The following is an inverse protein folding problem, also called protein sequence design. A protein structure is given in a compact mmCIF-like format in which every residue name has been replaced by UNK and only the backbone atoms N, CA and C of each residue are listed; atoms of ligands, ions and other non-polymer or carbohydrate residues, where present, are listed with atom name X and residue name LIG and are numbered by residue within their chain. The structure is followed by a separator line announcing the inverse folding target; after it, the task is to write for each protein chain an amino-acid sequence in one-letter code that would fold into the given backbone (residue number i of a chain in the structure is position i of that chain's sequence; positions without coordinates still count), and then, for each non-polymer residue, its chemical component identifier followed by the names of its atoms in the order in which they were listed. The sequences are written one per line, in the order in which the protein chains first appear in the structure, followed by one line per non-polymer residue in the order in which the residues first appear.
data_IF_584142241049
#
_entry.id   IF_584142241049
#
_cell.length_a   1.000
_cell.length_b   1.000
_cell.length_c   1.000
_cell.angle_alpha   90.00
_cell.angle_beta   90.00
_cell.angle_gamma   90.00
#
_symmetry.space_group_name_H-M   'P 1'
#
loop_
_entity.id
_entity.type
_entity.pdbx_description
1 polymer ?
#
# COMPACT_ATOMS: atom_id res chain seq x y z
N UNK A 1 39.45 4.37 -6.81
CA UNK A 1 38.34 4.08 -6.21
C UNK A 1 37.26 3.23 -6.98
N UNK A 2 37.30 2.53 -5.46
CA UNK A 2 36.31 0.93 -6.11
C UNK A 2 35.37 1.69 -6.87
N UNK A 3 34.82 0.70 -7.78
CA UNK A 3 33.93 1.25 -9.44
C UNK A 3 32.66 1.58 -8.56
N UNK A 4 31.50 2.32 -8.64
CA UNK A 4 30.11 2.76 -8.35
C UNK A 4 29.40 1.18 -8.79
N UNK A 5 28.85 0.65 -7.66
CA UNK A 5 28.29 -0.33 -7.99
C UNK A 5 27.16 -0.19 -8.91
N UNK A 6 27.33 -1.55 -9.10
CA UNK A 6 25.95 -1.57 -10.53
C UNK A 6 25.00 -2.41 -10.30
N UNK A 7 23.97 -1.04 -9.99
CA UNK A 7 22.69 -1.33 -9.49
C UNK A 7 21.75 -1.12 -10.53
N UNK A 8 20.97 -1.73 -10.81
CA UNK A 8 19.61 -1.53 -12.01
C UNK A 8 18.94 -2.18 -10.89
N UNK A 9 17.79 -1.36 -10.83
CA UNK A 9 16.47 -1.53 -10.01
C UNK A 9 15.42 -2.52 -10.91
N UNK A 10 15.46 -2.54 -12.03
CA UNK A 10 14.74 -3.28 -13.47
C UNK A 10 15.33 -4.80 -13.72
N UNK A 11 16.59 -5.08 -12.92
CA UNK A 11 17.55 -6.72 -13.36
C UNK A 11 16.61 -7.46 -12.46
N UNK A 12 16.32 -8.47 -13.30
CA UNK A 12 16.26 -9.87 -12.30
C UNK A 12 17.14 -10.25 -11.29
N UNK A 13 18.29 -9.95 -10.94
CA UNK A 13 18.69 -10.21 -9.53
C UNK A 13 18.05 -9.33 -8.50
N UNK A 14 17.78 -7.91 -8.74
CA UNK A 14 17.44 -6.81 -7.94
C UNK A 14 16.29 -7.03 -7.59
N UNK A 15 15.28 -7.32 -8.69
CA UNK A 15 13.98 -7.74 -8.50
C UNK A 15 13.74 -9.11 -7.87
N UNK A 16 14.45 -9.67 -7.82
CA UNK A 16 14.58 -11.42 -6.40
C UNK A 16 14.43 -10.75 -5.34
N UNK A 17 15.39 -10.27 -4.80
CA UNK A 17 16.52 -9.65 -3.95
C UNK A 17 17.04 -8.33 -4.04
N UNK A 18 16.38 -7.49 -3.31
CA UNK A 18 16.80 -5.85 -3.86
C UNK A 18 17.54 -5.38 -2.39
N UNK A 19 17.92 -6.40 -1.14
CA UNK A 19 17.83 -5.85 -0.12
C UNK A 19 19.42 -6.36 0.24
N UNK A 20 19.82 -7.18 -0.46
CA UNK A 20 21.49 -7.01 -0.39
C UNK A 20 22.19 -5.82 -1.36
N UNK A 21 21.32 -5.68 -2.19
CA UNK A 21 21.71 -4.09 -3.05
C UNK A 21 21.66 -2.86 -2.35
N UNK A 22 20.47 -2.71 -1.39
CA UNK A 22 20.35 -1.39 -0.83
C UNK A 22 21.61 -1.75 0.21
N UNK A 23 21.43 -2.63 1.06
CA UNK A 23 22.98 -2.65 1.71
C UNK A 23 24.12 -2.26 1.42
N UNK A 24 24.41 -2.87 0.11
CA UNK A 24 25.70 -2.10 -0.24
C UNK A 24 25.58 -0.76 -0.56
N UNK A 25 24.70 -0.03 -1.01
CA UNK A 25 24.43 1.12 -1.74
C UNK A 25 24.17 1.84 -0.70
N UNK A 26 23.52 1.61 0.84
CA UNK A 26 23.69 2.60 1.97
C UNK A 26 25.11 2.70 2.56
N UNK A 27 26.05 1.70 2.22
CA UNK A 27 27.04 1.93 2.75
C UNK A 27 27.99 2.66 2.02
N UNK A 28 28.25 2.35 0.56
CA UNK A 28 29.02 2.50 -0.53
C UNK A 28 28.49 4.15 -1.29
N UNK A 29 27.52 4.19 -1.74
CA UNK A 29 26.84 5.06 -2.75
C UNK A 29 25.32 5.21 -2.48
N UNK A 30 25.01 6.27 -1.12
CA UNK A 30 23.51 6.24 -0.07
C UNK A 30 23.00 6.76 -1.50
N UNK A 31 23.26 7.90 -2.30
CA UNK A 31 22.64 8.53 -3.27
C UNK A 31 23.37 7.67 -4.80
N UNK A 32 22.69 7.38 -5.15
CA UNK A 32 22.77 6.33 -6.53
C UNK A 32 22.31 6.50 -7.44
N UNK A 33 23.13 7.13 -9.00
CA UNK A 33 22.27 7.81 -9.89
C UNK A 33 22.04 6.67 -11.38
N UNK A 34 20.91 6.57 -12.12
CA UNK A 34 20.78 6.17 -13.16
C UNK A 34 21.53 6.53 -13.82
N UNK A 35 22.77 6.18 -14.64
CA UNK A 35 22.69 6.20 -15.73
C UNK A 35 22.04 6.08 -17.30
N UNK A 36 21.03 5.13 -17.86
CA UNK A 36 20.81 4.67 -18.33
C UNK A 36 19.18 5.46 -18.76
N UNK A 37 18.78 6.42 -18.13
CA UNK A 37 17.52 6.68 -17.71
C UNK A 37 17.71 8.07 -18.89
N UNK A 38 16.71 8.38 -19.80
CA UNK A 38 16.80 9.40 -20.38
C UNK A 38 16.52 10.92 -19.48
N UNK A 39 15.92 10.80 -18.33
CA UNK A 39 15.86 12.00 -16.86
C UNK A 39 16.85 11.53 -16.17
N UNK A 40 17.08 12.39 -15.41
CA UNK A 40 18.16 11.93 -13.91
C UNK A 40 16.77 11.53 -13.07
N UNK A 41 17.40 10.26 -13.24
CA UNK A 41 16.64 8.65 -11.81
C UNK A 41 17.49 8.66 -11.02
N UNK A 42 17.72 9.19 -9.50
CA UNK A 42 18.04 8.77 -8.57
C UNK A 42 17.59 7.70 -7.60
N UNK A 43 18.44 6.77 -6.48
CA UNK A 43 17.55 5.96 -5.14
C UNK A 43 18.71 6.65 -4.34
N UNK A 44 17.79 6.77 -3.28
CA UNK A 44 18.22 6.97 -2.23
C UNK A 44 18.09 5.57 -1.32
N UNK A 45 18.88 5.43 0.11
CA UNK A 45 19.10 4.15 0.82
C UNK A 45 19.44 4.85 2.61
N UNK A 46 19.68 5.71 2.74
CA UNK A 46 19.77 6.26 4.15
C UNK A 46 18.52 6.22 4.65
N UNK A 47 18.30 6.20 5.93
CA UNK A 47 17.04 6.60 6.84
C UNK A 47 16.91 7.75 7.10
N UNK A 48 17.71 8.46 7.45
CA UNK A 48 17.94 10.67 7.68
C UNK A 48 17.04 11.07 6.14
N UNK A 49 17.80 10.59 4.59
CA UNK A 49 17.37 11.02 3.28
C UNK A 49 16.52 10.75 3.50
N UNK A 50 15.61 9.06 3.57
CA UNK A 50 14.41 9.14 3.12
C UNK A 50 13.29 9.29 3.90
N UNK A 51 13.35 9.70 5.31
CA UNK A 51 12.49 10.75 6.11
C UNK A 51 12.65 11.78 5.88
N UNK A 52 13.90 13.03 5.75
CA UNK A 52 13.67 14.43 5.02
C UNK A 52 12.96 14.19 4.07
N UNK A 53 12.99 13.56 2.23
CA UNK A 53 12.22 13.53 1.78
C UNK A 53 10.49 13.32 1.74
N UNK A 54 10.34 12.74 2.78
CA UNK A 54 9.13 12.31 2.95
C UNK A 54 8.23 13.34 3.88
N UNK A 55 9.46 14.17 4.60
CA UNK A 55 8.85 15.38 5.67
C UNK A 55 8.93 16.43 5.15
N UNK A 56 9.61 17.01 4.09
CA UNK A 56 9.68 18.55 3.47
C UNK A 56 9.37 18.39 1.84
N UNK A 57 8.12 18.69 2.23
CA UNK A 57 7.08 18.86 0.96
C UNK A 57 7.35 20.03 -0.27
N UNK A 58 7.99 20.48 0.36
CA UNK A 58 8.32 21.69 -0.58
C UNK A 58 9.63 21.76 -1.49
N UNK A 59 10.14 20.81 -0.58
CA UNK A 59 11.83 20.22 -1.67
C UNK A 59 11.34 19.01 -2.62
N UNK A 60 10.40 17.93 -2.16
CA UNK A 60 10.50 16.94 -2.18
C UNK A 60 8.62 16.73 -2.86
N UNK A 61 8.57 17.47 -4.25
CA UNK A 61 6.95 17.18 -4.69
C UNK A 61 6.37 15.77 -4.70
N UNK A 62 5.84 15.77 -4.56
CA UNK A 62 4.53 14.27 -5.50
C UNK A 62 4.24 14.82 -6.47
N UNK A 63 4.10 15.86 -7.00
CA UNK A 63 2.83 16.19 -7.84
C UNK A 63 3.34 15.71 -9.38
N UNK A 64 4.22 15.61 -9.67
CA UNK A 64 4.96 15.04 -10.56
C UNK A 64 5.27 13.31 -10.68
N UNK A 65 4.10 13.08 -9.99
CA UNK A 65 3.42 11.46 -9.79
C UNK A 65 5.09 10.64 -8.59
N UNK A 66 4.47 9.31 -8.08
CA UNK A 66 5.07 8.81 -7.61
C UNK A 66 6.25 7.22 -7.74
N UNK A 67 6.02 7.46 -8.94
CA UNK A 67 6.54 6.14 -9.99
C UNK A 67 7.87 6.68 -10.59
N UNK A 68 8.74 6.17 -11.09
CA UNK A 68 9.85 6.63 -11.75
C UNK A 68 9.46 7.97 -13.11
N UNK A 69 8.28 7.58 -13.96
CA UNK A 69 7.96 8.15 -14.42
C UNK A 69 7.57 9.58 -14.51
N UNK A 70 6.80 10.71 -15.01
CA UNK A 70 6.56 11.20 -14.94
C UNK A 70 4.83 11.42 -15.26
N UNK A 71 4.24 11.69 -14.34
CA UNK A 71 2.83 12.00 -14.17
C UNK A 71 2.18 12.61 -13.76
N UNK A 72 1.05 13.14 -13.86
CA UNK A 72 0.10 14.48 -13.04
C UNK A 72 -0.93 14.08 -12.58
N UNK A 73 -1.06 13.30 -11.55
CA UNK A 73 -2.33 12.31 -10.99
C UNK A 73 -3.54 13.07 -10.27
N UNK A 74 -2.83 14.21 -9.74
CA UNK A 74 -4.30 15.05 -9.23
C UNK A 74 -4.12 14.51 -7.45
N UNK A 75 -5.28 15.19 -6.92
CA UNK A 75 -6.11 14.54 -5.27
C UNK A 75 -5.13 14.58 -4.84
N UNK A 76 -5.10 12.90 -4.11
CA UNK A 76 -4.11 12.21 -2.60
C UNK A 76 -2.95 12.48 -3.32
N UNK A 77 -2.18 12.40 -4.45
CA UNK A 77 -0.70 12.45 -4.36
C UNK A 77 -0.57 13.63 -5.37
N UNK A 78 -1.32 15.16 -5.10
CA UNK A 78 -0.94 16.53 -5.45
C UNK A 78 0.27 16.73 -4.23
N UNK A 79 0.62 18.03 -3.94
CA UNK A 79 1.36 18.62 -2.85
C UNK A 79 0.10 19.89 -2.57
N UNK A 80 0.32 19.92 -0.88
CA UNK A 80 -0.31 21.21 -0.29
C UNK A 80 -0.29 22.31 -1.21
N UNK A 81 -1.47 23.23 -1.23
CA UNK A 81 -2.58 22.88 0.08
C UNK A 81 -3.38 22.08 -0.73
N UNK A 82 -3.42 22.16 -2.10
CA UNK A 82 -4.57 20.86 -2.80
C UNK A 82 -4.37 19.47 -1.97
N UNK A 83 -3.31 19.04 -1.74
CA UNK A 83 -3.54 17.30 -1.16
C UNK A 83 -4.65 17.34 0.11
N UNK A 84 -4.05 18.26 0.95
CA UNK A 84 -4.81 18.85 2.25
C UNK A 84 -6.54 18.55 1.97
N UNK A 85 -6.69 19.26 1.05
CA UNK A 85 -8.13 19.71 1.08
C UNK A 85 -8.52 18.08 1.06
N UNK A 86 -8.14 17.12 -0.46
CA UNK A 86 -8.97 15.75 -0.50
C UNK A 86 -8.39 14.84 0.43
N UNK A 87 -7.45 14.96 1.22
CA UNK A 87 -7.22 14.43 2.35
C UNK A 87 -8.00 14.51 3.22
N UNK A 88 -8.55 15.55 3.91
CA UNK A 88 -9.68 15.86 4.64
C UNK A 88 -10.91 15.05 4.86
N UNK A 89 -11.35 14.51 3.42
CA UNK A 89 -12.47 14.34 2.75
C UNK A 89 -12.59 13.09 2.86
N UNK A 90 -11.06 11.99 3.40
CA UNK A 90 -11.18 10.54 3.54
C UNK A 90 -11.05 10.50 4.83
N UNK A 91 -10.49 11.31 5.72
CA UNK A 91 -10.20 11.12 7.04
C UNK A 91 -10.67 10.98 8.07
N UNK A 92 -12.28 11.09 8.06
CA UNK A 92 -13.39 10.36 8.76
C UNK A 92 -13.48 8.89 8.82
N UNK A 93 -13.69 8.32 7.44
CA UNK A 93 -13.31 6.90 6.92
C UNK A 93 -12.76 6.12 7.15
N UNK A 94 -10.68 6.51 7.28
CA UNK A 94 -10.05 6.08 8.27
C UNK A 94 -9.46 6.72 9.40
N UNK A 95 -10.34 7.35 10.20
CA UNK A 95 -9.91 7.76 11.52
C UNK A 95 -9.76 6.06 12.74
N UNK A 96 -9.17 6.59 13.14
CA UNK A 96 -8.99 5.20 14.55
C UNK A 96 -9.72 4.55 14.98
N UNK A 97 -11.17 5.55 15.43
CA UNK A 97 -12.14 4.82 16.19
C UNK A 97 -13.00 4.34 15.07
N UNK A 98 -12.70 4.97 13.80
CA UNK A 98 -14.11 4.06 12.98
C UNK A 98 -13.51 2.77 12.60
N UNK A 99 -11.54 2.67 11.98
CA UNK A 99 -11.80 1.20 11.99
C UNK A 99 -11.84 0.46 12.76
N UNK A 100 -11.09 0.88 14.54
CA UNK A 100 -11.90 -0.12 15.58
C UNK A 100 -13.74 -0.48 14.89
N UNK A 101 -14.22 0.07 14.79
CA UNK A 101 -15.78 -0.06 14.73
C UNK A 101 -16.08 -1.07 13.86
N UNK A 102 -15.13 -1.14 12.83
CA UNK A 102 -14.92 -2.53 11.54
C UNK A 102 -14.61 -3.52 12.52
N UNK A 103 -13.60 -3.65 12.99
CA UNK A 103 -13.17 -4.67 14.08
C UNK A 103 -13.96 -6.22 14.13
N UNK A 104 -15.14 -5.93 14.46
CA UNK A 104 -16.10 -7.29 14.39
C UNK A 104 -16.52 -7.79 13.00
N UNK A 105 -16.80 -7.34 12.18
CA UNK A 105 -17.04 -7.64 11.17
C UNK A 105 -15.88 -7.80 10.29
N UNK A 106 -14.80 -7.78 10.36
CA UNK A 106 -13.63 -8.21 9.37
C UNK A 106 -13.15 -9.33 9.99
N UNK A 107 -13.15 -9.45 11.52
CA UNK A 107 -13.24 -10.58 11.85
C UNK A 107 -13.90 -11.63 11.64
N UNK A 108 -15.43 -11.71 11.19
CA UNK A 108 -16.23 -12.19 10.77
C UNK A 108 -15.59 -12.67 9.36
N UNK A 109 -15.09 -11.61 8.56
CA UNK A 109 -14.69 -11.76 7.07
C UNK A 109 -13.66 -12.52 7.18
N UNK A 110 -12.56 -12.73 8.27
CA UNK A 110 -11.51 -13.11 7.90
C UNK A 110 -12.11 -14.82 8.72
N UNK A 111 -12.84 -15.44 9.59
CA UNK A 111 -13.75 -16.47 10.02
C UNK A 111 -13.82 -16.86 9.03
N UNK A 112 -14.80 -16.63 7.53
CA UNK A 112 -15.10 -17.11 6.65
C UNK A 112 -14.45 -17.76 5.53
N UNK A 113 -13.03 -16.31 5.13
CA UNK A 113 -12.26 -17.30 4.16
C UNK A 113 -11.18 -18.01 5.13
N UNK A 114 -10.99 -18.47 5.93
CA UNK A 114 -10.44 -19.50 6.68
C UNK A 114 -10.75 -20.16 6.62
N UNK A 115 -12.85 -20.65 7.09
CA UNK A 115 -13.40 -21.77 6.24
C UNK A 115 -13.27 -22.34 5.61
N UNK A 116 -13.59 -21.30 4.76
CA UNK A 116 -13.73 -22.09 3.33
C UNK A 116 -11.79 -22.64 3.03
N UNK A 117 -11.02 -21.66 3.37
CA UNK A 117 -9.49 -22.80 3.19
C UNK A 117 -9.63 -23.67 3.72
N UNK A 118 -10.36 -23.97 5.31
CA UNK A 118 -10.68 -25.59 5.85
C UNK A 118 -11.32 -26.56 5.04
N UNK A 119 -11.94 -25.99 4.11
CA UNK A 119 -12.70 -27.44 3.28
C UNK A 119 -11.51 -28.56 2.57
N UNK A 120 -10.51 -27.58 2.54
CA UNK A 120 -9.42 -28.30 1.41
C UNK A 120 -8.18 -28.93 2.75
N UNK A 121 -7.30 -29.70 2.09
CA UNK A 121 -5.98 -30.04 2.76
C UNK A 121 -5.05 -29.24 2.40
N UNK A 122 -4.96 -28.61 1.97
CA UNK A 122 -3.85 -27.66 0.95
C UNK A 122 -4.85 -26.31 0.21
N UNK A 123 -3.61 -25.64 -0.21
CA UNK A 123 -4.87 -24.64 -0.83
C UNK A 123 -3.09 -23.15 -1.31
N UNK A 124 -4.01 -22.31 -2.09
CA UNK A 124 -2.94 -20.92 -2.22
C UNK A 124 -3.65 -19.91 -1.45
N UNK A 125 -2.18 -19.25 -0.35
CA UNK A 125 -2.72 -18.63 0.94
C UNK A 125 -2.84 -16.74 0.27
N UNK A 126 -2.07 -17.07 -0.82
CA UNK A 126 -2.36 -15.69 -2.21
C UNK A 126 -4.12 -15.39 -1.99
N UNK A 127 -4.41 -16.43 -3.40
CA UNK A 127 -5.27 -16.61 -3.75
C UNK A 127 -6.60 -16.54 -2.62
N UNK A 128 -6.65 -17.96 -1.99
CA UNK A 128 -7.87 -18.49 -0.84
C UNK A 128 -7.71 -17.38 0.19
N UNK A 129 -7.21 -16.06 0.85
CA UNK A 129 -7.34 -15.59 1.38
C UNK A 129 -6.54 -14.01 1.62
N UNK A 130 -4.85 -13.76 0.95
CA UNK A 130 -4.47 -12.81 1.23
C UNK A 130 -5.01 -11.61 0.49
N UNK A 131 -5.33 -12.23 -0.75
CA UNK A 131 -6.26 -11.05 -1.67
C UNK A 131 -7.69 -11.16 -1.33
N UNK A 132 -8.19 -11.54 -1.23
CA UNK A 132 -9.85 -11.90 -1.05
C UNK A 132 -10.20 -10.34 0.25
N UNK A 133 -9.41 -10.95 1.23
CA UNK A 133 -9.55 -10.15 2.46
C UNK A 133 -9.16 -8.58 2.04
N UNK A 134 -8.54 -7.74 1.68
CA UNK A 134 -8.10 -6.10 1.81
C UNK A 134 -9.52 -5.97 0.32
N UNK A 135 -9.45 -6.73 -0.44
CA UNK A 135 -10.34 -6.68 -2.00
C UNK A 135 -11.70 -6.54 -0.87
N UNK A 136 -12.39 -7.22 -0.59
CA UNK A 136 -13.77 -7.45 0.45
C UNK A 136 -13.77 -5.86 1.17
N UNK A 137 -12.63 -5.63 2.00
CA UNK A 137 -12.61 -4.82 3.16
C UNK A 137 -12.54 -3.03 2.65
N UNK A 138 -12.14 -3.24 1.26
CA UNK A 138 -11.98 -1.65 0.44
C UNK A 138 -13.09 -1.69 -0.03
N UNK A 139 -13.51 -2.46 -0.81
CA UNK A 139 -15.38 -2.60 -1.43
C UNK A 139 -16.00 -2.29 -0.29
N UNK A 140 -15.76 -2.65 0.58
CA UNK A 140 -17.11 -2.46 1.66
C UNK A 140 -17.27 -1.44 2.62
N UNK A 141 -16.02 -0.40 2.70
CA UNK A 141 -15.87 0.98 2.62
C UNK A 141 -16.23 1.84 1.89
N UNK A 142 -16.23 1.67 0.58
CA UNK A 142 -15.58 2.37 -0.43
C UNK A 142 -17.75 2.29 -0.93
N UNK A 143 -18.40 1.12 -0.28
CA UNK A 143 -19.82 0.71 -0.43
C UNK A 143 -20.04 0.39 -2.29
N UNK A 144 -19.42 -0.23 -2.25
CA UNK A 144 -19.69 -1.26 -3.49
C UNK A 144 -19.80 -2.96 -3.22
N UNK A 145 -20.65 -3.49 -4.02
CA UNK A 145 -20.93 -4.84 -3.51
C UNK A 145 -19.89 -5.59 -3.71
N UNK A 146 -20.06 -6.65 -2.95
CA UNK A 146 -18.99 -7.60 -2.70
C UNK A 146 -19.45 -8.70 -4.06
N UNK A 147 -20.14 -9.18 -4.13
CA UNK A 147 -20.06 -9.58 -5.50
C UNK A 147 -19.45 -9.15 -6.56
N UNK A 148 -19.05 -8.08 -7.06
CA UNK A 148 -18.19 -8.22 -7.87
C UNK A 148 -16.69 -8.17 -7.42
N UNK A 149 -16.29 -8.69 -6.63
CA UNK A 149 -14.91 -9.11 -6.22
C UNK A 149 -13.93 -9.43 -6.91
N UNK A 150 -14.25 -10.55 -7.91
CA UNK A 150 -13.44 -11.34 -8.88
C UNK A 150 -12.90 -10.30 -10.37
N UNK A 151 -14.17 -8.95 -10.17
CA UNK A 151 -13.79 -8.03 -11.24
C UNK A 151 -12.90 -7.27 -11.04
N UNK A 152 -12.86 -6.62 -9.70
CA UNK A 152 -11.97 -5.87 -8.61
C UNK A 152 -10.73 -6.51 -9.02
N UNK A 153 -10.79 -7.54 -8.44
CA UNK A 153 -9.47 -8.17 -8.64
C UNK A 153 -8.63 -8.06 -10.13
N UNK A 154 -9.36 -8.23 -11.07
CA UNK A 154 -8.99 -8.72 -12.03
C UNK A 154 -8.35 -7.32 -13.21
N UNK A 155 -8.93 -5.94 -12.46
CA UNK A 155 -8.67 -4.62 -12.77
C UNK A 155 -7.82 -4.16 -11.92
N UNK A 156 -7.52 -4.85 -11.04
CA UNK A 156 -6.03 -4.23 -10.17
C UNK A 156 -4.90 -4.93 -10.44
N UNK A 157 -5.06 -6.16 -10.60
CA UNK A 157 -3.61 -6.63 -11.32
C UNK A 157 -3.78 -6.67 -12.39
N UNK A 158 -4.40 -6.28 -13.35
CA UNK A 158 -4.05 -6.03 -14.41
C UNK A 158 -3.24 -3.76 -14.95
N UNK A 159 -4.10 -3.38 -13.65
CA UNK A 159 -3.31 -1.87 -13.76
C UNK A 159 -2.30 -2.49 -13.31
N UNK A 160 -1.40 -3.12 -12.16
CA UNK A 160 -0.18 -3.17 -11.43
C UNK A 160 0.36 -4.39 -12.98
N UNK A 161 0.00 -4.86 -13.35
CA UNK A 161 1.08 -5.61 -14.74
C UNK A 161 1.21 -4.66 -15.27
N UNK A 162 0.45 -3.58 -16.09
CA UNK A 162 0.72 -2.30 -16.55
C UNK A 162 1.63 -1.24 -16.20
N UNK A 163 2.34 -1.25 -15.35
CA UNK A 163 2.75 -0.80 -14.05
C UNK A 163 4.50 -0.67 -14.97
N UNK A 164 4.26 -1.61 -15.14
CA UNK A 164 5.65 -2.42 -15.60
C UNK A 164 5.87 -2.23 -17.66
N UNK A 165 4.74 -1.98 -17.81
CA UNK A 165 4.34 -1.93 -19.59
C UNK A 165 4.26 -0.26 -19.83
N UNK A 166 3.64 0.24 -21.20
CA UNK A 166 3.67 1.47 -21.59
C UNK A 166 2.42 1.61 -21.11
N UNK A 167 2.14 3.18 -21.54
CA UNK A 167 0.96 3.94 -20.81
C UNK A 167 -0.81 3.40 -21.00
N UNK A 168 -0.62 2.48 -22.34
CA UNK A 168 -1.26 1.71 -22.96
C UNK A 168 -1.67 0.70 -22.28
N UNK A 169 -1.12 -0.12 -21.63
CA UNK A 169 -1.13 -1.04 -20.92
C UNK A 169 -2.15 -1.05 -19.54
N UNK A 170 -2.27 0.01 -19.16
CA UNK A 170 -3.09 0.59 -18.17
C UNK A 170 -3.86 1.27 -18.44
N UNK A 171 -4.46 1.70 -19.80
CA UNK A 171 -5.88 2.22 -19.89
C UNK A 171 -6.60 1.40 -19.69
N UNK A 172 -6.70 0.49 -20.81
CA UNK A 172 -8.10 -0.56 -20.57
C UNK A 172 -8.82 -0.49 -19.35
N UNK A 173 -7.90 -1.34 -18.24
CA UNK A 173 -8.21 -1.46 -17.34
C UNK A 173 -8.88 -0.34 -16.26
N UNK A 174 -8.41 0.56 -16.25
CA UNK A 174 -8.42 2.10 -15.78
C UNK A 174 -9.84 2.69 -16.21
N UNK A 175 -10.03 2.60 -17.31
CA UNK A 175 -11.00 2.83 -18.63
C UNK A 175 -12.26 1.81 -17.90
N UNK A 176 -12.28 0.81 -17.55
CA UNK A 176 -13.01 0.07 -17.26
C UNK A 176 -13.72 0.61 -15.74
N UNK A 177 -12.20 0.72 -14.67
CA UNK A 177 -12.78 0.65 -13.93
C UNK A 177 -13.81 1.82 -13.58
N UNK A 178 -13.10 2.93 -14.04
CA UNK A 178 -13.68 4.14 -13.87
C UNK A 178 -15.26 4.09 -14.41
N UNK A 179 -15.55 3.73 -15.12
CA UNK A 179 -16.92 3.06 -15.97
C UNK A 179 -17.66 3.02 -14.97
N UNK A 180 -17.11 1.65 -14.08
CA UNK A 180 -17.98 0.88 -13.04
C UNK A 180 -18.17 1.80 -11.76
N UNK A 181 -17.13 2.70 -11.31
CA UNK A 181 -17.21 3.77 -10.23
C UNK A 181 -18.31 4.57 -10.63
N UNK A 182 -18.12 5.13 -11.96
CA UNK A 182 -19.15 6.09 -12.05
C UNK A 182 -20.61 5.79 -12.51
N UNK A 183 -20.52 4.36 -12.64
CA UNK A 183 -22.16 4.19 -12.08
C UNK A 183 -22.34 3.99 -10.97
N UNK A 184 -21.69 3.84 -9.64
CA UNK A 184 -22.31 4.11 -8.56
C UNK A 184 -21.97 5.26 -7.78
N UNK A 185 -21.49 6.10 -8.53
CA UNK A 185 -21.71 7.75 -8.54
C UNK A 185 -23.55 7.76 -9.22
N UNK A 186 -23.59 7.13 -10.48
CA UNK A 186 -25.11 7.81 -10.58
C UNK A 186 -26.22 7.06 -9.84
N UNK A 187 -25.92 6.07 -9.81
CA UNK A 187 -26.99 5.47 -8.35
C UNK A 187 -27.32 6.07 -6.90
N UNK A 188 -26.34 6.78 -6.42
CA UNK A 188 -26.78 7.95 -5.39
C UNK A 188 -27.23 9.01 -6.20
N UNK A 189 -26.62 9.36 -7.25
CA UNK A 189 -27.61 10.75 -7.94
C UNK A 189 -28.84 10.21 -7.92
N UNK A 190 -29.29 9.36 -8.38
CA UNK A 190 -30.72 9.22 -8.44
C UNK A 190 -32.04 8.49 -7.61
N UNK A 191 -30.81 8.02 -5.91
CA UNK A 191 -31.38 8.63 -4.83
C UNK A 191 -31.68 10.00 -4.43
N UNK A 192 -30.62 10.55 -4.71
CA UNK A 192 -30.78 12.46 -4.29
C UNK A 192 -32.17 12.95 -4.92
N UNK A 193 -31.77 12.56 -6.58
CA UNK A 193 -33.14 12.46 -7.35
C UNK A 193 -34.86 12.69 -7.22
N UNK A 194 -34.65 11.19 -6.63
CA UNK A 194 -36.10 10.79 -6.04
C UNK A 194 -36.21 11.13 -4.47
N UNK A 195 -35.43 11.44 -3.75
CA UNK A 195 -35.67 12.49 -2.77
C UNK A 195 -35.84 13.97 -3.04
N UNK A 196 -36.02 14.59 -4.20
CA UNK A 196 -36.19 15.96 -4.50
C UNK A 196 -34.85 16.72 -4.22
N UNK A 197 -33.72 16.18 -4.40
CA UNK A 197 -32.70 17.48 -3.61
C UNK A 197 -31.18 17.42 -4.28
N UNK A 198 -30.89 17.71 -4.85
CA UNK A 198 -29.53 18.63 -5.73
C UNK A 198 -28.34 17.68 -5.20
N UNK A 199 -27.43 17.69 -5.68
CA UNK A 199 -26.33 17.13 -4.97
C UNK A 199 -25.28 17.99 -5.16
N UNK A 200 -25.61 19.48 -5.16
CA UNK A 200 -25.09 20.82 -4.88
C UNK A 200 -25.67 21.41 -3.56
N UNK A 201 -26.99 21.13 -3.09
CA UNK A 201 -27.70 20.99 -1.98
C UNK A 201 -27.11 20.58 -0.96
N UNK A 202 -26.86 21.19 0.45
CA UNK A 202 -25.67 21.42 1.40
C UNK A 202 -26.06 19.70 2.28
N UNK A 203 -25.87 18.81 1.69
CA UNK A 203 -26.23 17.34 1.99
C UNK A 203 -25.93 16.82 2.66
N UNK A 204 -24.66 16.94 3.66
CA UNK A 204 -24.28 16.06 4.58
C UNK A 204 -25.14 15.16 5.42
N UNK A 205 -26.38 15.89 5.79
CA UNK A 205 -27.07 15.14 6.41
C UNK A 205 -28.15 14.22 5.85
N UNK A 206 -27.88 14.29 4.31
CA UNK A 206 -28.48 13.03 4.21
C UNK A 206 -27.64 11.76 3.80
N UNK A 207 -26.47 11.72 3.82
CA UNK A 207 -25.95 10.71 4.34
C UNK A 207 -26.06 9.74 5.58
N UNK A 208 -26.84 8.81 5.06
CA UNK A 208 -27.04 7.40 5.85
C UNK A 208 -28.38 7.40 6.10
N UNK A 209 -29.32 8.56 5.83
CA UNK A 209 -30.72 8.84 5.89
C UNK A 209 -31.03 8.40 4.12
N UNK A 210 -30.60 9.46 3.40
CA UNK A 210 -31.13 9.21 1.70
C UNK A 210 -30.47 8.26 0.90
N UNK A 211 -29.13 8.47 1.21
CA UNK A 211 -27.49 7.86 0.50
C UNK A 211 -26.86 7.12 1.47
N UNK A 212 -26.49 5.72 0.71
CA UNK A 212 -25.62 5.42 1.92
C UNK A 212 -24.61 5.94 2.96
N UNK A 213 -23.80 5.47 4.29
CA UNK A 213 -23.06 6.23 4.82
C UNK A 213 -21.52 5.55 3.92
N UNK A 214 -21.19 5.63 3.04
CA UNK A 214 -20.13 5.35 3.11
C UNK A 214 -18.82 6.48 1.99
N UNK A 215 -17.90 6.24 1.52
CA UNK A 215 -17.19 6.78 0.82
C UNK A 215 -17.15 7.44 -0.38
N UNK A 216 -17.86 6.86 -1.36
CA UNK A 216 -18.44 6.87 -2.50
C UNK A 216 -19.84 8.20 -2.25
N UNK A 217 -20.44 8.41 -1.28
CA UNK A 217 -21.72 8.93 -0.65
C UNK A 217 -20.82 10.24 -0.37
N UNK A 218 -19.87 10.24 0.21
CA UNK A 218 -19.01 11.28 0.87
C UNK A 218 -18.19 12.03 -0.13
N UNK A 219 -18.00 11.66 -1.09
CA UNK A 219 -16.68 11.69 -2.53
C UNK A 219 -17.98 12.77 -3.33
N UNK A 220 -19.21 12.07 -3.63
CA UNK A 220 -20.26 12.94 -4.09
C UNK A 220 -19.98 14.16 -3.74
N UNK A 221 -20.98 14.16 -2.44
CA UNK A 221 -21.09 15.31 -1.82
C UNK A 221 -19.66 16.59 -1.33
N UNK A 222 -18.78 15.81 -2.12
CA UNK A 222 -17.85 16.71 -0.74
C UNK A 222 -17.76 18.08 -1.83
N UNK A 223 -16.90 19.13 -1.02
CA UNK A 223 -16.36 20.38 -1.98
C UNK A 223 -14.93 20.63 -1.39
N UNK A 224 -14.49 21.03 -1.96
CA UNK A 224 -12.85 21.58 -1.94
C UNK A 224 -12.76 22.95 -2.91
N UNK A 225 -12.00 24.12 -2.13
CA UNK A 225 -11.75 25.20 -2.22
C UNK A 225 -13.21 26.12 -2.97
N UNK A 226 -14.03 25.32 -2.21
CA UNK A 226 -15.74 26.03 -2.52
C UNK A 226 -16.13 25.59 -3.73
N UNK A 227 -16.34 24.28 -4.40
CA UNK A 227 -16.08 23.62 -5.08
C UNK A 227 -16.98 22.18 -5.25
N UNK A 228 -18.15 21.88 -5.26
CA UNK A 228 -18.24 20.75 -5.86
C UNK A 228 -16.49 19.68 -6.59
N UNK A 229 -16.06 18.79 -6.25
CA UNK A 229 -15.71 17.95 -7.35
C UNK A 229 -15.64 17.71 -8.67
N UNK A 230 -15.02 17.49 -9.05
CA UNK A 230 -15.45 17.16 -11.02
C UNK A 230 -15.88 15.33 -11.00
N UNK A 231 -16.41 15.01 -11.77
CA UNK A 231 -15.94 13.31 -11.94
C UNK A 231 -15.00 12.72 -12.03
N UNK A 232 -14.21 13.85 -12.68
CA UNK A 232 -12.56 13.10 -12.95
C UNK A 232 -12.02 12.68 -11.79
N UNK A 233 -12.08 13.91 -11.19
CA UNK A 233 -11.16 14.24 -9.71
C UNK A 233 -11.97 12.99 -8.58
N UNK A 234 -13.18 12.88 -8.36
CA UNK A 234 -13.84 12.02 -7.87
C UNK A 234 -13.96 10.59 -8.23
N UNK A 235 -13.37 10.23 -9.35
CA UNK A 235 -12.54 8.62 -9.75
C UNK A 235 -11.42 9.02 -9.59
N UNK A 236 -10.59 9.69 -10.06
CA UNK A 236 -8.92 9.91 -9.29
C UNK A 236 -9.02 9.00 -7.96
N UNK A 237 -9.65 10.04 -7.31
CA UNK A 237 -9.87 9.75 -5.51
C UNK A 237 -10.27 7.95 -5.35
N UNK A 238 -11.36 7.60 -5.74
CA UNK A 238 -11.94 6.35 -5.59
C UNK A 238 -11.03 5.26 -6.30
N UNK A 239 -10.48 5.28 -7.55
CA UNK A 239 -9.52 4.19 -7.77
C UNK A 239 -8.04 4.68 -6.89
N UNK A 240 -7.23 6.03 -6.29
CA UNK A 240 -6.25 6.06 -5.77
C UNK A 240 -6.84 5.13 -4.89
N UNK A 241 -8.12 5.26 -3.93
CA UNK A 241 -7.95 4.80 -2.45
C UNK A 241 -8.16 3.09 -3.02
N UNK A 242 -8.79 2.82 -4.16
CA UNK A 242 -9.44 0.91 -4.22
C UNK A 242 -7.88 0.51 -4.52
N UNK A 243 -7.13 0.65 -5.42
CA UNK A 243 -5.73 0.31 -5.65
C UNK A 243 -5.05 0.26 -4.39
N UNK A 244 -5.01 1.65 -3.68
CA UNK A 244 -4.23 1.54 -2.81
C UNK A 244 -3.65 0.63 -1.45
N UNK A 245 -5.43 0.64 -1.36
CA UNK A 245 -6.05 -0.46 -0.38
C UNK A 245 -5.77 -1.92 -0.30
N UNK A 246 -5.85 -2.36 -1.41
CA UNK A 246 -5.89 -3.64 -1.99
C UNK A 246 -3.98 -4.35 -2.27
N UNK A 247 -3.22 -3.80 -2.79
CA UNK A 247 -2.28 -4.69 -3.07
C UNK A 247 -1.35 -4.86 -2.08
N UNK A 248 -1.01 -3.78 -0.72
CA UNK A 248 -0.36 -3.37 -0.12
C UNK A 248 -0.35 -4.14 0.93
N UNK A 249 -1.63 -4.49 1.36
CA UNK A 249 -2.23 -5.26 2.45
C UNK A 249 -2.10 -6.56 2.25
N UNK A 250 -2.36 -6.97 0.61
CA UNK A 250 -2.34 -8.53 0.23
C UNK A 250 -0.69 -8.92 0.41
N UNK A 251 0.17 -7.79 0.04
CA UNK A 251 1.99 -7.81 0.52
C UNK A 251 2.36 -7.86 1.64
N UNK A 252 1.77 -7.42 2.86
CA UNK A 252 1.72 -7.46 3.84
C UNK A 252 1.49 -8.76 4.34
N UNK A 253 -0.10 -9.52 4.15
CA UNK A 253 -0.18 -10.39 4.40
C UNK A 253 0.51 -11.66 4.13
N UNK A 254 1.29 -11.46 2.86
CA UNK A 254 2.15 -12.74 2.08
C UNK A 254 3.39 -12.27 2.98
N UNK A 255 3.54 -11.32 3.11
CA UNK A 255 5.33 -11.35 3.20
C UNK A 255 4.97 -11.84 4.84
N UNK A 256 4.31 -11.79 5.65
CA UNK A 256 4.20 -12.20 7.60
C UNK A 256 4.16 -13.42 6.83
N UNK A 257 3.27 -13.93 6.65
CA UNK A 257 3.39 -15.54 6.59
C UNK A 257 4.33 -16.20 5.95
N UNK A 258 5.00 -16.07 5.39
CA UNK A 258 6.08 -16.28 4.32
C UNK A 258 7.72 -16.22 5.50
N UNK A 259 7.64 -15.09 6.21
CA UNK A 259 8.28 -15.38 7.17
C UNK A 259 8.72 -15.96 8.07
N UNK A 260 7.09 -16.27 8.85
CA UNK A 260 6.89 -17.27 9.75
C UNK A 260 6.93 -18.57 9.16
N UNK A 261 6.57 -19.01 8.10
CA UNK A 261 6.63 -19.97 7.55
C UNK A 261 8.06 -20.65 6.74
N UNK A 262 8.75 -19.29 7.25
CA UNK A 262 10.99 -19.65 6.71
C UNK A 262 11.43 -20.54 7.42
N UNK A 263 10.75 -20.08 9.25
CA UNK A 263 11.18 -20.37 10.37
C UNK A 263 10.37 -20.95 10.83
N UNK A 264 10.16 -22.43 10.96
CA UNK A 264 8.73 -22.86 12.16
C UNK A 264 9.11 -22.51 13.62
N UNK A 265 10.11 -22.17 13.65
CA UNK A 265 9.93 -21.58 15.38
C UNK A 265 9.45 -20.42 15.70
N UNK A 266 9.30 -19.18 14.81
CA UNK A 266 8.97 -18.07 14.28
C UNK A 266 7.34 -18.30 14.11
N UNK A 267 7.04 -19.20 13.53
CA UNK A 267 5.03 -19.45 13.58
C UNK A 267 4.81 -20.15 14.91
N UNK A 268 5.31 -20.58 15.41
CA UNK A 268 5.27 -21.52 16.78
C UNK A 268 4.99 -20.35 17.78
N UNK A 269 5.81 -20.01 17.73
CA UNK A 269 5.90 -18.35 18.54
C UNK A 269 4.80 -17.49 18.86
N UNK A 270 4.73 -17.13 17.65
CA UNK A 270 3.44 -16.50 17.12
C UNK A 270 2.10 -16.81 17.50
N UNK A 271 1.92 -18.14 17.28
CA UNK A 271 1.16 -19.76 17.66
C UNK A 271 0.60 -19.42 18.72
N UNK A 272 1.93 -19.44 19.78
CA UNK A 272 1.48 -19.79 21.34
C UNK A 272 1.50 -18.55 22.11
N UNK A 273 2.26 -17.36 21.72
CA UNK A 273 1.62 -16.45 22.09
C UNK A 273 1.28 -15.23 21.20
N UNK A 274 -0.30 -14.80 21.35
CA UNK A 274 -0.82 -13.64 20.52
C UNK A 274 -0.38 -12.66 21.18
N UNK A 275 0.10 -12.42 21.92
CA UNK A 275 1.00 -10.64 22.55
C UNK A 275 1.79 -10.50 21.87
N UNK A 276 2.45 -11.32 20.49
CA UNK A 276 3.59 -11.32 19.91
C UNK A 276 2.73 -11.01 18.37
N UNK A 277 1.14 -10.91 18.07
CA UNK A 277 1.12 -10.50 16.82
C UNK A 277 1.06 -9.46 16.25
N UNK A 278 1.34 -8.46 17.51
CA UNK A 278 1.22 -6.77 17.02
C UNK A 278 2.63 -6.87 16.99
N UNK A 279 3.35 -7.01 17.38
CA UNK A 279 5.39 -7.26 16.98
C UNK A 279 5.39 -7.95 16.03
N UNK A 280 5.11 -8.79 15.28
CA UNK A 280 5.11 -9.54 14.26
C UNK A 280 4.67 -9.00 13.00
N UNK A 281 3.49 -8.40 13.19
CA UNK A 281 2.90 -7.68 12.27
C UNK A 281 3.91 -6.30 11.85
N UNK A 282 4.28 -5.46 12.56
CA UNK A 282 5.34 -3.70 12.81
C UNK A 282 6.60 -4.58 11.97
N UNK A 283 7.06 -6.01 12.57
CA UNK A 283 8.74 -6.20 12.20
C UNK A 283 8.22 -6.73 10.87
N UNK A 284 7.26 -7.27 10.39
CA UNK A 284 6.86 -7.65 8.85
C UNK A 284 7.01 -6.23 7.56
N UNK A 285 6.35 -5.15 8.43
CA UNK A 285 6.35 -4.15 7.60
C UNK A 285 7.69 -3.50 7.87
N UNK A 286 7.98 -2.99 8.71
CA UNK A 286 9.87 -3.23 9.04
C UNK A 286 11.00 -3.74 7.63
N UNK A 287 10.60 -5.03 7.94
CA UNK A 287 11.61 -6.15 7.42
C UNK A 287 11.34 -6.42 5.97
N UNK A 288 10.19 -6.09 5.48
CA UNK A 288 9.83 -6.88 4.11
C UNK A 288 8.46 -5.93 4.12
N UNK A 289 9.28 -4.33 3.72
CA UNK A 289 7.95 -3.12 2.98
C UNK A 289 7.42 -3.77 2.22
N UNK A 290 5.99 -3.65 1.97
CA UNK A 290 5.34 -3.76 1.19
C UNK A 290 5.05 -2.90 -0.17
N UNK A 291 5.70 -2.40 -0.25
CA UNK A 291 6.51 -0.88 -1.24
C UNK A 291 7.80 -0.80 -0.77
N UNK A 292 8.49 -1.02 -2.09
CA UNK A 292 9.79 -0.68 -1.30
C UNK A 292 10.22 0.74 -1.54
N UNK A 293 9.57 1.57 -2.13
CA UNK A 293 9.96 2.98 -1.95
C UNK A 293 9.15 3.72 -2.99
N UNK A 294 8.91 5.28 -3.22
CA UNK A 294 7.95 5.86 -3.97
C UNK A 294 9.25 7.32 -4.31
N UNK A 295 8.89 7.18 -5.63
CA UNK A 295 9.53 8.58 -6.15
C UNK A 295 8.79 10.04 -5.89
N UNK A 296 9.91 10.88 -5.34
CA UNK A 296 9.56 12.56 -5.42
C UNK A 296 10.60 13.17 -6.25
N UNK A 297 9.77 13.95 -6.66
CA UNK A 297 10.48 15.31 -7.46
C UNK A 297 11.20 16.40 -6.67
N UNK A 298 12.45 16.46 -6.76
CA UNK A 298 12.70 17.81 -6.35
C UNK A 298 12.50 19.24 -7.23
N UNK A 299 12.49 20.09 -6.24
CA UNK A 299 12.06 21.54 -6.89
C UNK A 299 13.21 22.55 -7.42
N UNK A 300 14.26 21.82 -7.05
CA UNK A 300 15.36 23.02 -6.52
C UNK A 300 16.84 22.07 -6.82
N UNK A 301 18.12 22.22 -7.21
CA UNK A 301 19.32 21.81 -7.32
C UNK A 301 19.67 21.33 -5.80
N UNK A 302 20.24 20.01 -5.73
CA UNK A 302 20.41 19.67 -4.44
C UNK A 302 21.81 19.03 -4.64
N UNK A 303 22.37 19.45 -3.27
CA UNK A 303 24.03 18.18 -3.59
C UNK A 303 23.60 17.06 -1.82
N UNK A 304 23.46 16.23 -2.49
CA UNK A 304 23.32 15.04 -1.48
C UNK A 304 24.02 14.42 -1.07
N UNK A 305 24.68 13.98 -0.40
CA UNK A 305 26.52 12.87 -0.45
C UNK A 305 27.20 13.41 -1.38
N UNK A 306 27.47 14.85 -1.52
CA UNK A 306 28.18 15.17 -2.84
C UNK A 306 27.74 14.76 -3.99
N UNK A 307 26.82 13.76 -4.46
CA UNK A 307 25.86 13.81 -5.71
C UNK A 307 25.15 14.76 -6.07
N UNK A 308 25.16 15.35 -7.02
CA UNK A 308 24.61 16.55 -7.45
C UNK A 308 23.45 16.45 -8.50
N UNK A 309 22.03 16.78 -7.12
CA UNK A 309 20.81 16.09 -8.25
C UNK A 309 20.13 17.63 -8.76
N UNK A 310 20.35 17.74 -10.45
CA UNK A 310 19.66 18.55 -10.71
C UNK A 310 18.32 19.01 -10.22
N UNK A 311 17.16 20.15 -9.91
CA UNK A 311 15.68 20.25 -10.36
C UNK A 311 15.15 19.52 -11.42
N UNK A 312 14.09 19.32 -11.18
CA UNK A 312 13.38 18.03 -11.85
C UNK A 312 13.71 16.75 -12.05
N UNK A 313 14.96 16.14 -11.19
CA UNK A 313 15.08 14.69 -10.47
C UNK A 313 13.70 14.09 -10.45
N UNK A 314 13.69 12.60 -10.87
CA UNK A 314 13.23 11.70 -10.28
C UNK A 314 14.20 11.42 -9.12
N UNK A 315 13.56 11.23 -7.81
CA UNK A 315 14.50 10.25 -6.74
C UNK A 315 13.73 9.58 -6.18
N UNK A 316 14.22 8.08 -5.89
CA UNK A 316 13.23 7.08 -5.09
C UNK A 316 13.58 7.28 -3.73
N UNK A 317 12.69 7.57 -2.82
CA UNK A 317 12.58 7.31 -1.01
C UNK A 317 12.89 6.07 -0.75
N UNK A 318 14.08 5.33 -0.74
CA UNK A 318 13.53 4.01 -0.53
C UNK A 318 13.37 3.51 0.78
N UNK A 319 11.73 2.99 0.98
CA UNK A 319 11.76 2.28 2.54
C UNK A 319 12.02 1.46 2.88
N UNK A 320 12.13 0.71 2.31
CA UNK A 320 12.90 -0.97 2.23
C UNK A 320 14.42 -1.11 2.84
N UNK A 321 15.30 -0.08 2.27
CA UNK A 321 16.69 0.19 2.54
C UNK A 321 16.55 0.76 3.63
N UNK A 322 15.72 2.44 4.10
CA UNK A 322 15.75 2.72 5.24
C UNK A 322 15.47 1.86 6.36
N UNK A 323 14.37 1.15 6.33
CA UNK A 323 14.21 0.22 7.33
C UNK A 323 15.01 -0.70 7.98
N UNK A 324 15.88 -1.20 6.94
CA UNK A 324 16.86 -1.81 7.35
C UNK A 324 18.46 -1.13 7.39
N UNK A 325 18.31 0.70 7.97
CA UNK A 325 19.29 1.03 8.53
C UNK A 325 19.99 0.83 9.68
N UNK A 326 21.17 0.37 10.11
CA UNK A 326 21.73 -0.37 11.13
C UNK A 326 21.93 1.36 12.14
N UNK A 327 21.82 2.64 11.37
CA UNK A 327 21.49 3.86 11.87
C UNK A 327 20.47 3.78 13.09
N UNK A 328 19.46 3.39 13.07
CA UNK A 328 18.02 3.47 13.76
C UNK A 328 17.94 2.22 14.03
N UNK A 329 17.99 0.93 13.45
CA UNK A 329 17.34 -0.62 13.86
C UNK A 329 18.68 -1.23 13.96
N UNK A 330 18.66 -1.87 15.38
CA UNK A 330 19.65 -2.64 15.92
C UNK A 330 19.31 -4.22 15.03
N UNK A 331 20.54 -4.72 14.61
CA UNK A 331 20.88 -6.00 13.89
C UNK A 331 19.53 -5.77 12.73
N UNK A 332 19.39 -4.85 11.88
CA UNK A 332 18.82 -4.74 10.91
C UNK A 332 18.64 -5.76 9.78
N UNK A 333 19.03 -6.42 9.91
CA UNK A 333 18.68 -7.68 8.55
C UNK A 333 18.47 -8.70 9.07
N UNK A 334 18.17 -8.76 10.91
CA UNK A 334 17.68 -10.15 10.95
C UNK A 334 15.71 -9.57 11.38
N UNK A 335 14.96 -10.68 11.13
CA UNK A 335 13.64 -10.72 11.22
C UNK A 335 13.22 -10.87 13.19
N UNK A 336 12.69 -10.24 13.63
CA UNK A 336 13.13 -10.35 15.19
C UNK A 336 11.46 -10.11 15.73
N UNK A 337 11.49 -11.06 16.58
CA UNK A 337 10.00 -10.93 17.61
C UNK A 337 9.99 -10.15 19.05
N UNK A 338 11.06 -9.69 19.35
CA UNK A 338 11.64 -9.07 20.60
C UNK A 338 12.62 -7.54 20.37
N UNK A 339 12.12 -7.41 19.26
CA UNK A 339 11.66 -5.89 19.42
C UNK A 339 11.11 -4.80 20.11
N UNK A 340 11.66 -3.79 20.51
CA UNK A 340 10.55 -2.77 21.21
C UNK A 340 9.94 -1.93 20.43
N UNK A 341 8.51 -1.95 21.04
CA UNK A 341 7.32 -0.84 20.33
C UNK A 341 8.18 0.24 19.74
N UNK A 342 9.19 0.66 20.40
CA UNK A 342 9.66 2.61 19.84
C UNK A 342 10.42 2.21 19.04
N UNK A 343 11.04 0.90 18.90
CA UNK A 343 12.03 0.94 17.42
C UNK A 343 11.49 0.59 16.45
N UNK A 344 10.04 -0.36 16.62
CA UNK A 344 9.46 -0.56 15.83
C UNK A 344 8.71 0.76 15.07
N UNK A 345 8.25 1.37 16.04
CA UNK A 345 6.98 2.58 15.30
C UNK A 345 8.38 3.51 14.03
N UNK A 346 9.62 3.22 14.36
CA UNK A 346 10.59 4.14 13.15
C UNK A 346 9.99 3.17 11.76
N UNK A 347 9.65 2.41 11.32
CA UNK A 347 9.15 1.77 9.93
C UNK A 347 9.28 2.94 9.02
N UNK A 348 9.19 3.04 8.36
CA UNK A 348 8.36 3.77 7.08
C UNK A 348 7.60 3.26 5.76
N UNK A 349 7.41 2.19 5.93
CA UNK A 349 6.71 1.05 5.26
C UNK A 349 5.19 2.08 5.20
N UNK A 350 4.48 3.27 5.42
CA UNK A 350 3.16 3.71 5.58
C UNK A 350 3.79 4.97 5.09
N UNK A 351 5.07 5.73 4.82
CA UNK A 351 5.54 6.67 4.58
C UNK A 351 5.75 7.15 5.51
N UNK A 352 5.73 9.21 5.96
CA UNK A 352 5.69 9.73 6.95
C UNK A 352 5.35 11.33 6.31
N UNK A 353 4.99 11.81 7.18
CA UNK A 353 5.00 13.34 7.15
C UNK A 353 3.10 13.52 6.73
N UNK A 354 3.15 14.73 5.49
CA UNK A 354 1.63 14.71 5.23
C UNK A 354 0.71 13.88 4.29
N UNK A 355 1.95 13.11 3.68
CA UNK A 355 1.23 11.81 2.81
C UNK A 355 1.25 10.13 3.85
N UNK A 356 1.99 10.63 4.81
CA UNK A 356 1.70 9.29 5.79
C UNK A 356 0.39 8.60 5.45
N UNK A 357 0.18 7.17 5.29
CA UNK A 357 -0.88 6.32 4.80
C UNK A 357 -1.97 6.40 5.65
N UNK A 358 -3.35 6.71 4.70
CA UNK A 358 -4.27 6.88 5.77
C UNK A 358 -4.71 5.32 6.22
N UNK A 359 -4.83 4.26 5.56
CA UNK A 359 -5.21 2.77 5.56
C UNK A 359 -3.97 1.82 6.78
N UNK A 360 -3.05 2.81 7.44
CA UNK A 360 -2.48 2.51 7.95
C UNK A 360 -2.91 1.61 9.03
N UNK A 361 -3.98 1.98 9.90
CA UNK A 361 -4.50 1.61 11.13
C UNK A 361 -5.10 -0.01 10.40
N UNK A 362 -5.72 0.40 9.48
CA UNK A 362 -6.82 -0.67 9.10
C UNK A 362 -6.23 -1.67 8.54
N UNK A 363 -5.13 -1.82 7.81
CA UNK A 363 -4.23 -2.73 7.30
C UNK A 363 -3.60 -3.82 8.55
N UNK A 364 -3.27 -2.74 9.52
CA UNK A 364 -2.67 -3.52 10.68
C UNK A 364 -3.67 -4.49 11.53
N UNK A 365 -5.08 -4.03 11.74
CA UNK A 365 -6.10 -4.22 12.15
C UNK A 365 -6.54 -5.67 10.68
N UNK A 366 -6.28 -5.72 9.87
CA UNK A 366 -6.61 -6.94 9.15
C UNK A 366 -5.13 -8.05 9.25
N UNK A 367 -3.95 -7.62 9.28
CA UNK A 367 -2.87 -8.50 9.52
C UNK A 367 -2.61 -9.54 11.01
N UNK A 368 -3.59 -8.61 11.68
CA UNK A 368 -3.62 -9.20 13.22
C UNK A 368 -4.46 -9.77 13.26
N UNK A 369 -6.07 -9.75 12.27
CA UNK A 369 -7.22 -10.50 12.68
C UNK A 369 -6.71 -12.00 11.89
N UNK A 370 -6.27 -11.63 11.10
CA UNK A 370 -5.29 -13.00 9.87
C UNK A 370 -4.50 -13.67 10.09
N UNK A 371 -3.24 -13.23 11.27
CA UNK A 371 -2.60 -14.15 11.79
C UNK A 371 -3.17 -14.54 13.13
N UNK A 372 -3.95 -13.64 14.06
CA UNK A 372 -4.58 -14.33 14.75
C UNK A 372 -5.61 -16.13 14.44
N UNK A 373 -6.55 -15.91 13.55
CA UNK A 373 -7.51 -16.83 13.01
C UNK A 373 -6.71 -17.88 12.43
N UNK A 374 -5.41 -17.54 11.10
CA UNK A 374 -4.88 -18.36 10.68
C UNK A 374 -4.45 -19.25 11.70
N UNK A 375 -3.00 -18.66 12.56
CA UNK A 375 -2.33 -19.39 13.43
C UNK A 375 -3.69 -20.23 14.28
N UNK A 376 -4.59 -20.01 14.92
CA UNK A 376 -5.44 -20.66 15.89
C UNK A 376 -6.30 -21.61 14.76
N UNK A 377 -6.45 -21.72 13.71
CA UNK A 377 -7.28 -22.60 12.44
C UNK A 377 -6.12 -23.56 12.34
N UNK A 378 -4.81 -23.28 11.89
CA UNK A 378 -3.80 -24.21 11.45
C UNK A 378 -2.29 -24.28 11.76
N UNK A 379 -2.84 -24.74 13.15
CA UNK A 379 -1.67 -25.08 13.95
C UNK A 379 0.11 -25.54 13.51
N UNK A 380 -0.42 -26.26 11.99
CA UNK A 380 0.44 -27.05 11.44
C UNK A 380 0.34 -26.18 10.22
N UNK A 381 0.33 -25.29 9.80
CA UNK A 381 0.61 -24.27 8.68
C UNK A 381 2.11 -24.13 7.98
N UNK A 382 2.21 -24.64 6.67
CA UNK A 382 3.69 -24.77 5.97
C UNK A 382 3.71 -24.63 4.50
N UNK A 383 4.83 -24.17 4.14
CA UNK A 383 5.10 -24.19 3.00
C UNK A 383 4.63 -25.25 2.01
N UNK A 384 4.66 -25.93 1.14
CA UNK A 384 4.59 -26.81 0.00
C UNK A 384 5.59 -26.58 -1.39
N UNK A 385 5.87 -25.37 -1.40
CA UNK A 385 7.17 -24.80 -2.61
C UNK A 385 7.60 -23.08 -2.26
N UNK A 386 8.20 -22.73 -2.54
CA UNK A 386 8.55 -21.32 -2.57
C UNK A 386 7.32 -20.71 -3.86
N UNK A 387 6.90 -19.66 -2.64
CA UNK A 387 6.55 -18.46 -3.62
C UNK A 387 6.52 -17.70 -4.22
N UNK A 388 6.08 -17.72 -5.50
CA UNK A 388 6.51 -16.46 -6.28
C UNK A 388 6.67 -15.11 -5.95
N UNK A 389 7.42 -13.95 -6.38
CA UNK A 389 7.21 -12.77 -6.04
C UNK A 389 6.01 -12.10 -6.77
N UNK A 390 5.65 -10.95 -6.60
CA UNK A 390 4.62 -10.23 -7.32
C UNK A 390 5.60 -9.34 -8.18
N UNK A 391 5.04 -8.96 -9.53
CA UNK A 391 5.87 -8.66 -10.58
C UNK A 391 6.55 -7.08 -10.65
N UNK A 392 5.24 -6.24 -9.91
CA UNK A 392 5.85 -4.54 -9.59
C UNK A 392 7.00 -4.24 -9.45
N UNK A 393 7.86 -3.65 -9.48
CA UNK A 393 9.26 -3.90 -9.13
C UNK A 393 9.25 -2.30 -7.92
N UNK A 394 8.10 -1.91 -7.93
CA UNK A 394 8.02 -1.02 -6.34
C UNK A 394 7.49 -1.61 -5.25
N UNK A 395 7.11 -3.12 -5.45
CA UNK A 395 6.08 -3.93 -4.77
C UNK A 395 6.69 -5.21 -4.21
N UNK A 396 6.90 -5.43 -2.91
CA UNK A 396 7.29 -7.02 -2.35
C UNK A 396 6.18 -7.50 -1.60
N UNK A 397 5.60 -8.75 -1.98
CA UNK A 397 4.55 -9.40 -1.60
C UNK A 397 5.11 -10.49 -2.65
N UNK A 398 4.27 -12.00 -2.43
CA UNK A 398 4.31 -13.19 -3.22
C UNK A 398 3.01 -13.25 -3.48
N UNK A 399 2.65 -13.81 -4.75
CA UNK A 399 1.46 -14.98 -5.14
C UNK A 399 1.90 -15.72 -5.63
N UNK A 400 1.29 -16.62 -6.01
CA UNK A 400 0.92 -18.50 -6.07
C UNK A 400 1.71 -18.47 -4.66
N UNK A 401 0.58 -18.87 -3.53
CA UNK A 401 1.35 -19.41 -2.25
C UNK A 401 1.11 -20.57 -1.75
N UNK A 402 1.58 -21.93 -2.19
CA UNK A 402 0.97 -23.10 -2.41
C UNK A 402 1.26 -23.52 -0.47
N UNK A 403 0.16 -23.84 0.29
CA UNK A 403 0.34 -23.90 1.75
C UNK A 403 -0.43 -25.02 1.81
N UNK A 404 0.15 -26.16 2.97
CA UNK A 404 -0.99 -27.06 3.71
C UNK A 404 -0.90 -27.11 4.99
N UNK A 405 -1.99 -27.43 5.58
CA UNK A 405 -2.12 -26.99 7.01
C UNK A 405 -2.73 -28.46 7.72
N UNK A 406 -2.14 -29.67 7.48
CA UNK A 406 -2.34 -30.91 7.55
C UNK A 406 -1.46 -31.72 8.07
#
# INVERSE_FOLDING_TARGET
MPGKPVFDPFSDDVLNDPFAFYKDLRETCPVHKHEDFTYPLYTTTRYDDVAAMLTNVELWSSHYGQMPRYSVEGCLKSDPPGHTWYRKLIQKSFAPRHVAAMEDEISQLVKELVDEMAKKPHGDLHDDFACPLPVIVIAKILGIPTDDIDQFKAWSDAQLAGSNTSEDGRKVPREAMNAYLLEHLNVRRSLLDDAGVDETDNAEDLIGDVIPDDVISGILLAEVDNRMLSDEERLVMLNQLLVGGNETTTSLLTNLFWRLLLDRYLYEQVRDDPSLHKIAVEESLRFDAPVLGLYRTNTADIDLHGEKIPERSKVMATFAAANRDPAVFDDPETFRLDREPEELRKHLSFGLGVHFCPGAQLSRLEARLALKEITERFPNLRLIDEPERIEPFILWGRRKFPVAWN
#
